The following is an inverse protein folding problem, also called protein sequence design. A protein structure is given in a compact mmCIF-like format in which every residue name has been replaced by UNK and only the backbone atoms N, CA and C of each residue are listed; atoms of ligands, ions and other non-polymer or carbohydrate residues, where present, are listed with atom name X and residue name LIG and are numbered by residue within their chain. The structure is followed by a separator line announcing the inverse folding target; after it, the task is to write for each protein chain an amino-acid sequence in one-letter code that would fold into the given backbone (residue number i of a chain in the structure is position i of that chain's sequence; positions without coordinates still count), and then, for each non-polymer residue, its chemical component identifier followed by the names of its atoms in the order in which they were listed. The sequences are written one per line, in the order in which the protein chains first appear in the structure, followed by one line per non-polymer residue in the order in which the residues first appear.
data_IF_116977745106
#
_entry.id   IF_116977745106
#
_cell.length_a   1.000
_cell.length_b   1.000
_cell.length_c   1.000
_cell.angle_alpha   90.00
_cell.angle_beta   90.00
_cell.angle_gamma   90.00
#
_symmetry.space_group_name_H-M   'P 1'
#
loop_
_entity.id
_entity.type
_entity.pdbx_description
1 polymer ?
#
# COMPACT_ATOMS: atom_id res chain seq x y z
N UNK A 1 -13.35 -7.93 11.97
CA UNK A 1 -11.88 -7.54 11.56
C UNK A 1 -11.31 -5.75 11.06
N UNK A 2 -10.07 -5.93 11.98
CA UNK A 2 -9.66 -4.68 12.23
C UNK A 2 -8.71 -4.49 10.76
N UNK A 3 -8.94 -3.54 9.86
CA UNK A 3 -8.08 -3.19 8.79
C UNK A 3 -7.18 -2.13 9.00
N UNK A 4 -5.96 -2.48 8.37
CA UNK A 4 -5.18 -1.13 8.01
C UNK A 4 -5.29 -1.10 6.70
N UNK A 5 -5.11 -0.09 5.72
CA UNK A 5 -4.59 0.61 4.43
C UNK A 5 -3.54 1.14 4.78
N UNK A 6 -2.34 0.61 3.12
CA UNK A 6 -1.33 0.67 3.05
C UNK A 6 -1.76 2.41 2.30
N UNK A 7 -1.40 3.22 2.69
CA UNK A 7 -1.87 5.02 2.29
C UNK A 7 -0.99 5.42 1.06
N UNK A 8 0.42 4.66 0.81
CA UNK A 8 1.76 5.15 0.23
C UNK A 8 1.00 5.75 -0.69
N UNK A 9 0.29 5.07 -1.62
CA UNK A 9 -0.10 5.48 -3.07
C UNK A 9 -0.84 6.87 -2.95
N UNK A 10 -1.34 7.17 -2.01
CA UNK A 10 -2.28 8.49 -2.22
C UNK A 10 -1.19 9.92 -2.12
N UNK A 11 -0.44 9.63 -1.86
CA UNK A 11 1.02 10.44 -1.92
C UNK A 11 1.88 10.69 -3.58
N UNK A 12 1.31 9.99 -4.50
CA UNK A 12 1.26 9.81 -5.54
C UNK A 12 0.48 10.26 -6.78
N UNK A 13 0.87 10.97 -7.61
CA UNK A 13 0.05 11.28 -9.10
C UNK A 13 -1.02 10.37 -9.00
N UNK A 14 -2.12 11.17 -9.52
CA UNK A 14 -3.04 9.93 -9.72
C UNK A 14 -3.11 9.11 -10.95
N UNK A 15 -3.04 7.65 -11.23
CA UNK A 15 -2.64 6.94 -12.32
C UNK A 15 -3.91 6.05 -12.02
N UNK A 16 -4.05 5.23 -13.06
CA UNK A 16 -5.14 3.99 -13.16
C UNK A 16 -5.08 3.28 -11.64
N UNK A 17 -4.45 2.93 -11.12
CA UNK A 17 -3.90 2.10 -9.78
C UNK A 17 -3.80 2.82 -8.72
N UNK A 18 -3.86 4.27 -8.42
CA UNK A 18 -4.21 5.49 -7.58
C UNK A 18 -5.80 5.58 -7.43
N UNK A 19 -6.00 5.39 -8.62
CA UNK A 19 -7.51 5.54 -9.08
C UNK A 19 -8.68 4.16 -8.11
N UNK A 20 -8.09 3.58 -8.91
CA UNK A 20 -8.39 2.04 -7.69
C UNK A 20 -8.54 2.40 -6.64
N UNK A 21 -6.93 2.20 -6.03
CA UNK A 21 -7.05 2.32 -4.24
C UNK A 21 -8.07 4.04 -4.31
N UNK A 22 -8.12 4.87 -4.43
CA UNK A 22 -9.09 5.95 -3.77
C UNK A 22 -10.75 5.36 -3.68
N UNK A 23 -11.08 4.51 -5.03
CA UNK A 23 -12.00 3.63 -5.19
C UNK A 23 -12.74 2.75 -4.10
N UNK A 24 -11.32 2.08 -3.99
CA UNK A 24 -11.29 1.18 -2.43
C UNK A 24 -11.28 1.90 -1.06
N UNK A 25 -11.23 2.88 -1.28
CA UNK A 25 -11.05 3.50 -0.12
C UNK A 25 -12.68 3.90 0.59
N UNK A 26 -13.25 4.67 -0.55
CA UNK A 26 -15.01 4.58 -0.32
C UNK A 26 -15.73 2.96 -0.05
N UNK A 27 -15.87 2.21 -0.81
CA UNK A 27 -15.77 0.69 -0.27
C UNK A 27 -15.50 0.48 1.37
N UNK A 28 -14.58 0.42 1.35
CA UNK A 28 -13.70 0.27 2.77
C UNK A 28 -14.65 0.62 3.94
N UNK A 29 -14.39 2.28 3.48
CA UNK A 29 -15.48 3.02 4.45
C UNK A 29 -16.78 2.94 4.69
N UNK A 30 -17.65 2.35 3.88
CA UNK A 30 -18.74 1.87 4.03
C UNK A 30 -19.09 0.36 5.01
N UNK A 31 -17.97 -0.22 4.47
CA UNK A 31 -18.54 -1.92 5.00
C UNK A 31 -17.61 -1.67 6.25
N UNK A 32 -16.38 -1.57 6.40
CA UNK A 32 -15.29 -1.30 7.35
C UNK A 32 -15.31 -0.06 8.22
N UNK A 33 -16.09 0.62 8.68
CA UNK A 33 -16.00 2.04 9.37
C UNK A 33 -15.25 1.82 10.44
N UNK A 34 -13.98 2.97 10.97
CA UNK A 34 -13.15 3.28 11.94
C UNK A 34 -11.80 2.33 11.01
N UNK A 35 -11.50 1.67 10.12
CA UNK A 35 -10.50 0.99 9.20
C UNK A 35 -9.10 2.42 9.24
N UNK A 36 -8.54 2.12 9.52
CA UNK A 36 -6.72 3.09 9.71
C UNK A 36 -6.36 3.19 7.79
N UNK A 37 -5.99 4.23 7.76
CA UNK A 37 -4.77 4.68 6.64
C UNK A 37 -3.80 4.96 7.51
N UNK A 38 -2.87 4.17 6.74
CA UNK A 38 -1.38 4.44 7.11
C UNK A 38 -0.64 5.05 6.20
N UNK A 39 0.03 6.17 6.56
CA UNK A 39 0.64 7.64 5.48
C UNK A 39 2.17 7.89 6.84
N UNK A 40 3.42 7.79 5.30
CA UNK A 40 4.27 8.36 6.10
C UNK A 40 4.08 9.44 6.50
N UNK A 41 5.00 10.28 7.97
CA UNK A 41 5.08 10.93 8.59
C UNK A 41 4.54 12.28 8.00
N UNK A 42 3.84 13.72 8.49
CA UNK A 42 4.17 14.71 7.45
C UNK A 42 2.53 14.56 5.71
N UNK A 43 2.78 13.30 5.74
CA UNK A 43 1.64 12.91 4.75
C UNK A 43 -0.18 13.36 4.63
N UNK A 44 -0.58 14.70 4.68
CA UNK A 44 -1.41 14.98 4.67
C UNK A 44 -2.60 14.92 3.38
N UNK A 45 -4.18 13.80 3.83
CA UNK A 45 -5.02 13.82 2.34
C UNK A 45 -6.02 13.69 3.18
N UNK A 46 -7.60 14.15 2.49
CA UNK A 46 -8.65 13.85 2.51
C UNK A 46 -9.20 12.46 2.16
N UNK A 47 -9.61 11.68 3.02
CA UNK A 47 -10.21 10.59 3.33
C UNK A 47 -12.20 10.67 3.40
N UNK A 48 -12.58 9.28 2.91
CA UNK A 48 -13.73 9.25 2.97
C UNK A 48 -14.06 8.79 4.74
N UNK A 49 -15.56 9.77 4.69
CA UNK A 49 -15.74 9.43 6.01
C UNK A 49 -16.18 8.33 6.77
N UNK A 50 -15.74 7.89 7.72
CA UNK A 50 -15.60 6.44 8.45
C UNK A 50 -14.07 5.62 8.19
N UNK A 51 -13.42 6.95 7.82
CA UNK A 51 -11.68 6.02 7.37
C UNK A 51 -10.94 6.83 8.63
N UNK A 52 -9.87 6.52 9.09
CA UNK A 52 -8.99 6.90 10.08
C UNK A 52 -7.81 7.33 9.99
N UNK A 53 -7.24 8.58 9.26
CA UNK A 53 -5.84 8.95 9.14
C UNK A 53 -4.98 8.50 10.08
N UNK A 54 -4.06 8.05 9.67
CA UNK A 54 -2.81 7.69 10.55
C UNK A 54 -1.11 7.67 10.18
N UNK A 55 -0.49 9.02 9.95
CA UNK A 55 0.14 9.22 9.44
C UNK A 55 1.85 9.31 10.74
N UNK A 56 2.66 8.16 10.42
CA UNK A 56 3.45 7.80 10.93
C UNK A 56 5.03 7.76 10.30
N UNK A 57 5.95 7.46 11.58
CA UNK A 57 7.70 6.79 10.97
C UNK A 57 8.21 8.01 10.00
N UNK A 58 9.37 7.99 9.67
CA UNK A 58 10.36 9.02 9.86
C UNK A 58 10.93 8.91 8.30
N UNK A 59 10.36 8.08 7.73
CA UNK A 59 11.60 6.97 6.20
C UNK A 59 10.36 7.48 4.92
N UNK A 60 10.38 7.64 3.97
CA UNK A 60 9.63 7.67 2.74
C UNK A 60 9.69 6.53 1.86
N UNK A 61 8.99 6.68 0.93
CA UNK A 61 9.05 5.55 -0.53
C UNK A 61 8.52 4.54 0.15
N UNK A 62 9.44 3.50 -0.62
CA UNK A 62 9.57 1.90 -0.28
C UNK A 62 10.00 2.03 1.00
N UNK A 63 11.34 2.49 1.21
CA UNK A 63 11.93 2.53 2.90
C UNK A 63 11.08 2.33 3.55
N UNK A 64 10.03 3.74 3.80
CA UNK A 64 8.70 3.92 4.74
C UNK A 64 8.10 2.42 4.68
N UNK A 65 8.04 2.01 3.29
CA UNK A 65 6.65 0.75 3.40
C UNK A 65 6.97 -0.42 3.82
N UNK A 66 8.63 -0.77 4.22
CA UNK A 66 9.13 -2.05 4.39
C UNK A 66 9.30 -2.14 5.74
N UNK A 67 9.94 -0.90 6.16
CA UNK A 67 10.17 -0.89 7.65
C UNK A 67 9.39 -0.01 8.26
N UNK A 68 8.80 1.06 7.87
CA UNK A 68 7.91 2.19 9.03
C UNK A 68 6.32 1.59 9.18
N UNK A 69 5.92 1.33 7.76
CA UNK A 69 4.43 0.88 7.72
C UNK A 69 3.96 -0.70 9.01
N UNK A 70 5.48 -1.93 8.99
CA UNK A 70 5.13 -2.64 9.41
C UNK A 70 5.09 -2.14 11.04
N UNK A 71 5.33 -1.28 12.17
CA UNK A 71 5.85 -0.97 12.88
C UNK A 71 4.46 -0.11 13.63
N UNK A 72 3.82 0.51 12.48
CA UNK A 72 2.03 1.31 12.31
C UNK A 72 1.13 0.39 12.62
N UNK A 73 1.14 -0.69 12.35
CA UNK A 73 0.29 -1.57 12.26
C UNK A 73 0.09 -2.05 14.06
N UNK A 74 -0.86 -2.59 14.49
CA UNK A 74 -1.72 -3.20 15.91
C UNK A 74 -1.95 -4.45 15.73
N UNK A 75 -2.04 -5.54 16.80
CA UNK A 75 -1.93 -6.95 16.64
C UNK A 75 -3.51 -6.84 16.32
N UNK A 76 -3.58 -7.58 15.04
CA UNK A 76 -4.55 -8.43 14.28
C UNK A 76 -5.05 -7.74 13.16
N UNK A 77 -4.23 -6.54 13.04
CA UNK A 77 -4.93 -6.01 11.63
C UNK A 77 -4.21 -6.54 10.37
N UNK A 78 -5.97 -6.87 9.50
CA UNK A 78 -5.36 -7.23 7.72
C UNK A 78 -4.96 -6.21 7.23
N UNK A 79 -3.65 -5.80 6.54
CA UNK A 79 -3.11 -4.93 6.30
C UNK A 79 -3.83 -5.28 4.89
N UNK A 80 -4.14 -4.03 3.89
CA UNK A 80 -4.31 -3.77 2.27
C UNK A 80 -3.72 -3.37 1.74
N UNK A 81 -2.91 -4.00 0.75
CA UNK A 81 -1.68 -2.95 -0.15
C UNK A 81 -2.36 -2.90 -1.50
N UNK A 82 -3.09 -2.09 -2.10
CA UNK A 82 -3.56 -1.60 -3.30
C UNK A 82 -2.62 -1.33 -4.38
N UNK A 83 -1.71 -0.98 -3.97
CA UNK A 83 -0.65 -0.60 -5.18
C UNK A 83 0.46 -1.13 -5.50
N UNK A 84 0.33 -2.88 -6.33
CA UNK A 84 1.59 -3.47 -6.47
C UNK A 84 2.07 -3.87 -5.22
N UNK A 85 2.60 -3.49 -4.22
CA UNK A 85 3.63 -3.39 -3.19
C UNK A 85 3.01 -2.98 -1.82
N UNK A 86 3.77 -3.80 -1.06
CA UNK A 86 3.74 -3.89 0.64
C UNK A 86 4.64 -4.70 1.49
N UNK A 87 5.07 -4.42 2.39
CA UNK A 87 6.05 -4.85 3.66
C UNK A 87 6.15 -6.55 3.57
N UNK A 88 7.38 -6.53 2.85
CA UNK A 88 7.83 -8.00 2.96
C UNK A 88 7.42 -9.08 4.14
N UNK A 89 7.87 -8.36 5.79
CA UNK A 89 7.85 -9.01 6.86
C UNK A 89 6.33 -9.27 7.31
N UNK A 90 5.10 -8.54 6.44
CA UNK A 90 3.84 -8.58 6.90
C UNK A 90 3.41 -9.97 6.14
N UNK A 91 2.46 -11.24 7.24
CA UNK A 91 2.23 -11.94 6.48
C UNK A 91 0.80 -12.21 6.34
N UNK A 92 -0.31 -11.22 7.52
CA UNK A 92 -1.72 -11.08 7.37
C UNK A 92 -1.88 -9.57 6.60
N UNK A 93 -1.57 -10.04 5.18
CA UNK A 93 -1.72 -8.72 3.89
C UNK A 93 -2.50 -9.02 3.01
N UNK A 94 -3.15 -8.23 2.05
CA UNK A 94 -4.17 -8.70 0.68
C UNK A 94 -3.16 -7.89 -0.17
N UNK A 95 -2.55 -8.14 -1.26
CA UNK A 95 -1.50 -7.41 -2.24
C UNK A 95 -3.05 -7.14 -3.32
N UNK A 96 -2.62 -6.30 -4.26
CA UNK A 96 -3.54 -6.09 -5.51
C UNK A 96 -2.81 -5.63 -6.21
N UNK A 97 -2.13 -6.67 -7.28
CA UNK A 97 -0.66 -6.91 -8.27
C UNK A 97 -2.26 -6.30 -9.69
N UNK A 98 -2.20 -5.52 -10.00
CA UNK A 98 -2.79 -4.58 -11.30
C UNK A 98 -2.08 -5.39 -12.14
N UNK A 99 -1.02 -5.16 -12.77
CA UNK A 99 -0.15 -5.74 -14.40
C UNK A 99 1.44 -6.02 -13.67
N UNK A 100 1.45 -6.88 -14.56
CA UNK A 100 3.17 -7.07 -14.40
C UNK A 100 4.07 -6.45 -15.27
N UNK A 101 3.69 -4.80 -15.58
CA UNK A 101 3.98 -4.31 -16.69
C UNK A 101 5.60 -4.10 -16.18
N UNK A 102 6.52 -4.10 -15.29
CA UNK A 102 7.88 -4.25 -14.98
C UNK A 102 8.81 -5.72 -15.32
N UNK A 103 7.70 -6.41 -15.69
CA UNK A 103 8.11 -7.82 -16.35
C UNK A 103 8.03 -7.38 -17.93
N UNK A 104 6.85 -7.25 -18.44
CA UNK A 104 6.53 -7.46 -20.02
C UNK A 104 6.68 -6.42 -20.55
N UNK A 105 7.30 -5.20 -20.34
CA UNK A 105 8.05 -4.10 -20.68
C UNK A 105 9.08 -3.49 -19.47
N UNK A 106 10.13 -3.61 -19.25
CA UNK A 106 11.34 -3.32 -18.24
C UNK A 106 11.80 -1.99 -19.10
N UNK A 107 12.09 -1.87 -20.54
CA UNK A 107 12.97 -0.65 -20.81
C UNK A 107 11.91 0.40 -20.90
N UNK A 108 10.22 0.05 -20.43
CA UNK A 108 9.07 1.15 -20.61
C UNK A 108 9.11 1.74 -19.11
N UNK A 109 9.58 1.08 -18.36
CA UNK A 109 10.07 2.04 -16.45
C UNK A 109 11.39 2.42 -16.62
N UNK A 110 11.44 3.08 -15.45
CA UNK A 110 12.70 3.70 -14.63
C UNK A 110 13.20 2.05 -14.43
N UNK A 111 14.51 1.87 -14.74
CA UNK A 111 15.54 0.66 -14.42
C UNK A 111 15.72 0.64 -13.32
N UNK A 112 15.07 1.53 -11.65
CA UNK A 112 15.75 1.36 -10.85
C UNK A 112 14.53 0.81 -10.29
N UNK A 113 13.00 1.33 -10.36
CA UNK A 113 11.82 0.49 -10.43
C UNK A 113 11.66 -0.76 -10.95
N UNK A 114 11.99 -1.12 -12.18
CA UNK A 114 11.98 -2.04 -12.42
C UNK A 114 12.67 -3.10 -12.06
N UNK A 115 14.06 -3.09 -11.69
CA UNK A 115 14.58 -4.01 -10.46
C UNK A 115 14.39 -4.15 -9.39
N UNK A 116 13.38 -3.29 -9.03
CA UNK A 116 13.15 -3.27 -7.56
C UNK A 116 11.51 -3.81 -7.78
N UNK A 117 10.99 -3.78 -8.41
CA UNK A 117 9.92 -4.38 -8.53
C UNK A 117 9.65 -6.01 -8.93
N UNK A 118 10.69 -6.34 -9.66
CA UNK A 118 11.42 -7.81 -10.31
C UNK A 118 11.87 -8.23 -8.73
N UNK A 119 12.68 -7.60 -8.00
CA UNK A 119 13.45 -8.18 -6.95
C UNK A 119 11.75 -8.56 -5.55
N UNK A 120 10.87 -7.38 -5.70
CA UNK A 120 9.52 -7.21 -4.24
C UNK A 120 8.39 -7.92 -4.65
N UNK A 121 8.15 -8.23 -5.76
CA UNK A 121 6.76 -8.98 -6.22
C UNK A 121 6.74 -10.18 -6.35
N UNK A 122 7.55 -10.74 -6.30
CA UNK A 122 8.20 -12.17 -6.40
C UNK A 122 7.51 -12.97 -5.49
N UNK A 123 8.46 -12.06 -4.23
CA UNK A 123 8.80 -12.37 -2.76
C UNK A 123 7.49 -12.32 -1.93
N UNK A 124 6.95 -11.27 -2.45
CA UNK A 124 5.72 -10.87 -1.96
C UNK A 124 4.67 -11.68 -2.52
N UNK A 125 4.42 -11.90 -3.10
CA UNK A 125 3.56 -12.94 -4.10
C UNK A 125 3.36 -14.23 -3.30
N UNK A 126 4.75 -14.62 -2.65
CA UNK A 126 5.19 -15.85 -2.14
C UNK A 126 4.39 -16.34 -1.00
N UNK A 127 4.22 -14.96 -0.06
CA UNK A 127 3.81 -14.58 1.08
C UNK A 127 2.49 -14.28 1.52
N UNK A 128 1.60 -13.52 0.74
CA UNK A 128 0.66 -12.99 1.12
C UNK A 128 -0.72 -14.49 0.79
N UNK A 129 -1.81 -14.21 1.63
CA UNK A 129 -2.92 -14.75 1.38
C UNK A 129 -3.40 -15.12 0.30
#
# INVERSE_FOLDING_TARGET
MRIAINGRFLLRPVTGVERYGHQLLGVVADVWPGSRVLLPRGGQVELPEGLVLHAGGGLKGHAWEQFALPRLLQADELLLSPANTGPLVVHRQVLWLHDLFWRSAPDQLDARLARWYGWLIPRLANRVA
#
